data_IF_485515311852
#
_entry.id   IF_485515311852
#
_cell.length_a   1.000
_cell.length_b   1.000
_cell.length_c   1.000
_cell.angle_alpha   90.00
_cell.angle_beta   90.00
_cell.angle_gamma   90.00
#
_symmetry.space_group_name_H-M   'P 1'
#
loop_
_entity.id
_entity.type
_entity.pdbx_description
1 polymer ?
#
# COMPACT_ATOMS: atom_id res chain seq x y z
N UNK A 1 -6.79 -14.55 15.27
CA UNK A 1 -7.04 -13.57 15.78
C UNK A 1 -7.77 -13.31 17.24
N UNK A 2 -7.92 -14.06 17.71
CA UNK A 2 -8.60 -14.37 19.25
C UNK A 2 -7.78 -14.00 19.99
N UNK A 3 -6.36 -14.43 20.08
CA UNK A 3 -5.56 -13.81 21.22
C UNK A 3 -4.46 -12.40 21.06
N UNK A 4 -3.50 -12.30 21.78
CA UNK A 4 -3.06 -10.93 21.42
C UNK A 4 -1.55 -11.13 21.47
N UNK A 5 -1.16 -12.08 21.34
CA UNK A 5 0.09 -12.59 20.64
C UNK A 5 0.15 -11.83 19.43
N UNK A 6 1.58 -11.34 19.14
CA UNK A 6 2.18 -10.75 18.22
C UNK A 6 1.89 -11.86 16.95
N UNK A 7 1.81 -11.12 15.69
CA UNK A 7 1.59 -11.90 14.68
C UNK A 7 2.10 -11.17 13.27
N UNK A 8 2.55 -12.57 12.16
CA UNK A 8 3.46 -11.95 11.28
C UNK A 8 2.42 -12.99 10.17
N UNK A 9 1.55 -12.35 9.25
CA UNK A 9 0.89 -12.74 8.22
C UNK A 9 1.35 -12.42 6.72
N UNK A 10 2.14 -13.67 6.17
CA UNK A 10 2.17 -13.96 4.83
C UNK A 10 0.79 -13.90 4.09
N UNK A 11 0.13 -13.26 3.42
CA UNK A 11 -0.88 -13.70 2.36
C UNK A 11 -1.06 -12.74 1.26
N UNK A 12 -1.58 -13.61 0.05
CA UNK A 12 -1.41 -12.59 -1.47
C UNK A 12 -1.99 -11.15 -1.05
N UNK A 13 -1.72 -10.29 -2.17
CA UNK A 13 -2.40 -9.57 -2.63
C UNK A 13 -4.03 -9.29 -2.93
N UNK A 14 -4.72 -8.99 -2.25
CA UNK A 14 -5.98 -9.36 -2.59
C UNK A 14 -6.77 -9.91 -1.58
N UNK A 15 -6.38 -10.63 -0.69
CA UNK A 15 -6.57 -11.63 0.57
C UNK A 15 -7.34 -10.88 1.70
N UNK A 16 -7.25 -9.44 1.78
CA UNK A 16 -8.26 -8.70 2.90
C UNK A 16 -7.39 -8.48 4.20
N UNK A 17 -5.82 -8.25 3.43
CA UNK A 17 -4.73 -8.04 4.68
C UNK A 17 -4.93 -6.90 5.62
N UNK A 18 -6.26 -5.48 4.78
CA UNK A 18 -6.32 -4.73 5.42
C UNK A 18 -7.55 -4.44 6.31
N UNK A 19 -8.29 -5.53 6.30
CA UNK A 19 -9.54 -6.34 7.70
C UNK A 19 -8.81 -7.04 8.50
N UNK A 20 -7.29 -7.33 8.44
CA UNK A 20 -6.76 -8.13 10.00
C UNK A 20 -6.52 -6.66 10.36
N UNK A 21 -6.13 -5.73 10.25
CA UNK A 21 -5.56 -4.71 11.20
C UNK A 21 -6.72 -4.34 11.43
N UNK A 22 -8.10 -4.14 11.19
CA UNK A 22 -9.36 -3.69 11.67
C UNK A 22 -9.44 -4.35 12.67
N UNK A 23 -9.72 -6.09 12.63
CA UNK A 23 -9.98 -6.66 13.67
C UNK A 23 -9.17 -6.78 14.85
N UNK A 24 -7.55 -6.31 14.41
CA UNK A 24 -6.41 -6.13 15.75
C UNK A 24 -7.19 -4.63 16.48
N UNK A 25 -7.44 -3.90 15.56
CA UNK A 25 -7.83 -2.65 16.47
C UNK A 25 -9.20 -2.79 17.39
N UNK A 26 -10.30 -3.51 16.49
CA UNK A 26 -11.73 -3.58 17.00
C UNK A 26 -11.40 -4.36 18.74
N UNK A 27 -10.65 -5.68 18.34
CA UNK A 27 -10.25 -6.39 19.62
C UNK A 27 -9.28 -5.69 20.67
N UNK A 28 -8.62 -4.60 20.46
CA UNK A 28 -7.70 -4.01 21.56
C UNK A 28 -8.61 -3.20 21.86
N UNK A 29 -9.81 -2.35 21.37
CA UNK A 29 -10.68 -1.70 21.86
C UNK A 29 -12.00 -2.37 22.93
N UNK A 30 -12.33 -3.61 22.15
CA UNK A 30 -13.11 -4.49 23.06
C UNK A 30 -12.62 -4.39 24.51
N UNK A 31 -11.22 -5.05 24.41
CA UNK A 31 -10.42 -5.13 26.04
C UNK A 31 -10.27 -4.01 26.68
N UNK A 32 -10.06 -2.84 25.71
CA UNK A 32 -9.44 -1.35 26.74
C UNK A 32 -10.81 -1.05 27.52
N UNK A 33 -11.82 -1.67 27.37
CA UNK A 33 -13.15 -0.99 27.78
C UNK A 33 -13.05 0.39 27.74
N UNK A 34 -14.31 1.02 27.96
CA UNK A 34 -14.76 2.93 27.78
C UNK A 34 -13.50 3.68 28.46
N UNK A 35 -12.10 2.89 28.80
CA UNK A 35 -11.05 3.74 29.62
C UNK A 35 -10.27 4.82 28.89
N UNK A 36 -10.89 6.01 29.38
CA UNK A 36 -10.36 7.00 28.22
C UNK A 36 -8.76 7.31 28.62
N UNK A 37 -8.08 5.91 28.94
CA UNK A 37 -6.52 6.46 29.53
C UNK A 37 -5.88 6.49 27.61
N UNK A 38 -5.07 7.66 27.30
CA UNK A 38 -4.70 7.82 25.77
C UNK A 38 -3.71 6.39 24.99
N UNK A 39 -4.26 5.49 24.72
CA UNK A 39 -3.71 4.82 23.84
C UNK A 39 -3.14 5.09 22.63
N UNK A 40 -2.27 4.58 21.84
CA UNK A 40 -1.66 4.87 20.65
C UNK A 40 -1.65 3.69 20.03
N UNK A 41 -2.59 3.12 18.90
CA UNK A 41 -2.43 2.66 17.55
C UNK A 41 -1.16 2.90 16.51
N UNK A 42 -0.24 2.38 16.37
CA UNK A 42 0.53 3.18 14.77
C UNK A 42 0.60 1.61 13.25
N UNK A 43 0.19 2.38 12.67
CA UNK A 43 -0.05 2.17 11.11
C UNK A 43 1.22 2.55 10.50
N UNK A 44 2.09 1.41 10.10
CA UNK A 44 3.28 1.94 9.40
C UNK A 44 3.53 1.01 8.27
N UNK A 45 3.23 1.77 6.91
CA UNK A 45 3.26 1.38 5.42
C UNK A 45 4.05 2.36 5.07
N UNK A 46 4.56 1.16 3.84
CA UNK A 46 6.27 1.33 3.10
C UNK A 46 6.17 3.10 2.55
N UNK A 47 4.83 3.37 2.39
CA UNK A 47 4.45 4.66 0.82
C UNK A 47 3.48 5.35 1.34
N UNK A 48 3.80 7.02 1.51
CA UNK A 48 2.49 7.72 1.79
C UNK A 48 1.31 7.52 1.28
N UNK A 49 1.55 7.41 -0.30
CA UNK A 49 0.29 6.90 -0.61
C UNK A 49 -0.75 6.18 0.24
N UNK A 50 -0.35 5.05 0.02
CA UNK A 50 -0.82 3.90 1.75
C UNK A 50 -1.33 4.28 2.68
N UNK A 51 -0.23 5.18 3.30
CA UNK A 51 -0.56 5.91 4.45
C UNK A 51 -1.71 6.77 4.54
N UNK A 52 -1.78 7.71 3.67
CA UNK A 52 -3.34 8.53 3.10
C UNK A 52 -4.32 7.61 2.96
N UNK A 53 -4.42 6.46 1.98
CA UNK A 53 -5.31 5.71 1.98
C UNK A 53 -6.40 5.02 2.91
N UNK A 54 -5.17 4.40 3.72
CA UNK A 54 -6.13 4.09 5.18
C UNK A 54 -6.29 5.17 5.82
N UNK A 55 -5.64 6.72 6.48
CA UNK A 55 -5.85 6.87 6.73
C UNK A 55 -7.36 7.68 6.27
N UNK A 56 -7.57 8.13 5.27
CA UNK A 56 -9.11 8.83 4.86
C UNK A 56 -9.89 7.22 4.97
N UNK A 57 -9.71 6.25 4.46
CA UNK A 57 -10.69 4.93 4.94
C UNK A 57 -10.94 4.67 6.78
N UNK A 58 -9.78 4.84 7.56
CA UNK A 58 -10.12 4.85 8.78
C UNK A 58 -10.62 5.55 9.80
N UNK A 59 -10.34 6.80 9.04
CA UNK A 59 -10.76 8.31 9.48
C UNK A 59 -12.67 8.34 9.78
N UNK A 60 -13.19 8.01 8.66
CA UNK A 60 -14.47 7.40 8.80
C UNK A 60 -14.93 6.24 9.64
N UNK A 61 -14.50 5.20 9.34
CA UNK A 61 -14.64 3.75 10.48
C UNK A 61 -14.40 4.29 11.58
N UNK A 62 -13.41 4.55 11.76
CA UNK A 62 -13.22 4.77 13.06
C UNK A 62 -13.61 5.80 13.83
N UNK A 63 -13.71 7.11 13.70
CA UNK A 63 -14.09 8.60 13.96
C UNK A 63 -15.68 8.70 14.53
N UNK A 64 -16.35 7.39 14.10
CA UNK A 64 -17.52 6.84 14.71
C UNK A 64 -17.73 6.55 15.98
N UNK A 65 -16.50 6.16 16.31
CA UNK A 65 -16.26 5.43 17.82
C UNK A 65 -15.08 6.32 18.55
N UNK A 66 -15.00 7.89 17.83
CA UNK A 66 -14.50 9.03 18.51
C UNK A 66 -13.05 9.14 18.67
N UNK A 67 -12.35 8.08 18.04
CA UNK A 67 -10.80 7.91 18.32
C UNK A 67 -10.45 9.05 16.86
N UNK A 68 -9.78 8.83 17.08
CA UNK A 68 -8.76 10.22 16.27
C UNK A 68 -7.77 10.01 15.15
N UNK A 69 -7.65 9.81 14.53
CA UNK A 69 -6.95 10.06 13.12
C UNK A 69 -5.65 10.86 12.43
N UNK A 70 -4.62 10.59 12.89
CA UNK A 70 -3.52 11.21 12.35
C UNK A 70 -2.23 10.97 11.38
N UNK A 71 -2.42 11.09 10.24
CA UNK A 71 -1.34 11.01 8.98
C UNK A 71 -0.17 11.80 9.81
N UNK A 72 0.93 10.88 9.54
CA UNK A 72 2.35 11.44 9.95
C UNK A 72 3.16 11.41 9.32
N UNK A 73 3.14 11.67 7.77
CA UNK A 73 4.28 11.46 6.66
C UNK A 73 5.31 12.74 6.89
N UNK A 74 6.18 12.64 5.87
CA UNK A 74 7.05 13.47 5.47
C UNK A 74 6.73 15.08 4.81
N UNK A 75 5.30 15.35 4.94
CA UNK A 75 4.98 16.81 4.65
C UNK A 75 4.58 17.29 6.09
N UNK A 76 4.70 16.89 7.01
CA UNK A 76 3.97 16.53 8.19
C UNK A 76 4.78 17.77 8.92
N UNK A 77 4.71 19.00 9.59
CA UNK A 77 5.43 20.01 10.35
C UNK A 77 5.92 19.07 11.69
N UNK A 78 6.54 20.27 12.65
CA UNK A 78 6.64 19.72 14.06
C UNK A 78 5.70 20.05 14.59
N UNK A 79 5.01 21.04 14.61
CA UNK A 79 3.58 21.93 15.69
C UNK A 79 2.54 20.36 15.61
N UNK A 80 2.36 19.54 14.57
CA UNK A 80 1.69 18.29 14.63
C UNK A 80 2.32 17.27 15.46
N UNK A 81 3.41 17.03 16.17
CA UNK A 81 4.28 16.14 17.33
C UNK A 81 2.97 16.53 18.89
N UNK A 82 2.47 18.00 18.48
CA UNK A 82 1.43 18.22 19.64
C UNK A 82 0.34 17.54 19.70
N UNK A 83 -0.19 17.39 18.52
CA UNK A 83 -1.13 16.79 17.82
C UNK A 83 -1.57 15.10 18.31
N UNK A 84 -0.38 14.79 18.08
CA UNK A 84 -0.11 13.32 18.42
C UNK A 84 -0.62 12.83 19.75
N UNK A 85 -0.41 13.56 20.68
CA UNK A 85 -0.86 13.51 21.81
C UNK A 85 -2.34 12.86 22.06
N UNK A 86 -3.26 13.64 21.23
CA UNK A 86 -4.22 13.57 20.94
C UNK A 86 -4.88 12.46 20.15
N UNK A 87 -4.16 11.93 19.43
CA UNK A 87 -4.68 10.75 18.53
C UNK A 87 -4.43 9.76 19.40
N UNK A 88 -5.70 8.99 18.24
CA UNK A 88 -5.89 7.43 18.71
C UNK A 88 -5.02 6.61 18.10
N UNK A 89 -5.16 6.88 16.82
CA UNK A 89 -4.67 6.18 15.39
C UNK A 89 -3.83 7.01 14.28
N UNK A 90 -2.36 6.11 14.54
CA UNK A 90 -1.22 7.09 13.66
C UNK A 90 -0.69 6.43 12.50
N UNK A 91 -0.85 7.25 11.24
CA UNK A 91 -0.43 6.54 10.28
C UNK A 91 1.10 6.81 9.65
N UNK A 92 2.09 6.64 9.56
CA UNK A 92 2.95 6.92 9.19
C UNK A 92 4.17 6.06 8.04
N UNK A 93 4.99 6.78 7.81
CA UNK A 93 6.36 5.94 7.22
C UNK A 93 7.64 4.96 7.71
N UNK A 94 8.29 4.44 7.37
CA UNK A 94 9.30 3.77 8.43
C UNK A 94 10.29 5.15 8.67
N UNK A 95 10.57 6.01 8.13
CA UNK A 95 11.44 7.24 7.74
C UNK A 95 11.35 8.41 8.77
N UNK A 96 9.79 8.81 8.55
CA UNK A 96 9.01 9.82 9.63
C UNK A 96 8.48 9.38 11.16
N UNK A 97 9.07 7.75 10.85
CA UNK A 97 8.74 7.17 12.58
C UNK A 97 9.62 7.20 13.32
N UNK A 98 11.26 6.64 12.50
CA UNK A 98 12.51 6.92 12.72
C UNK A 98 13.12 7.97 13.65
N UNK A 99 12.59 9.01 12.96
CA UNK A 99 12.83 10.36 13.82
C UNK A 99 12.37 10.73 14.91
N UNK A 100 11.13 10.37 15.22
CA UNK A 100 10.55 10.15 16.26
C UNK A 100 11.06 9.15 17.71
N UNK A 101 11.55 8.29 16.93
CA UNK A 101 12.14 7.04 17.84
C UNK A 101 13.19 7.15 18.20
N UNK A 102 13.98 7.78 17.80
CA UNK A 102 15.32 8.34 18.10
C UNK A 102 15.44 9.25 18.99
N UNK A 103 14.55 10.10 19.43
CA UNK A 103 13.86 11.21 20.24
C UNK A 103 13.04 10.67 21.63
N UNK A 104 13.01 9.46 21.60
CA UNK A 104 12.00 8.45 22.59
C UNK A 104 11.52 8.84 24.27
N UNK A 105 12.75 9.40 24.56
CA UNK A 105 12.94 10.31 25.76
C UNK A 105 12.36 11.56 26.05
N UNK A 106 12.04 12.14 24.81
CA UNK A 106 11.83 13.63 24.95
C UNK A 106 9.91 13.51 24.56
N UNK A 107 9.99 12.08 23.76
CA UNK A 107 8.61 11.68 23.57
C UNK A 107 8.04 10.43 24.99
N UNK A 108 8.42 10.58 25.94
CA UNK A 108 8.41 9.23 26.28
C UNK A 108 6.61 8.85 27.05
N UNK A 109 6.19 9.98 26.88
CA UNK A 109 4.73 10.04 27.64
C UNK A 109 3.73 9.34 26.03
N UNK A 110 4.05 9.60 24.92
CA UNK A 110 3.82 8.95 24.03
C UNK A 110 4.09 7.61 23.23
N UNK A 111 5.22 6.98 23.72
CA UNK A 111 6.13 5.83 23.71
C UNK A 111 5.21 4.43 24.60
N UNK A 112 5.12 5.50 25.89
CA UNK A 112 4.34 4.60 26.78
C UNK A 112 2.78 4.41 27.02
N UNK A 113 2.42 4.92 25.86
CA UNK A 113 0.89 5.10 25.13
C UNK A 113 0.65 4.40 23.97
N UNK A 114 1.85 3.20 23.18
CA UNK A 114 1.62 2.72 22.58
C UNK A 114 1.16 1.35 22.92
N UNK A 115 0.50 0.65 22.05
CA UNK A 115 -0.52 -0.23 22.66
C UNK A 115 -0.37 -1.18 21.32
N UNK A 116 -0.56 -0.99 20.17
CA UNK A 116 -0.56 -1.80 19.12
C UNK A 116 -0.05 -1.09 17.96
N UNK A 117 1.00 -1.90 16.72
CA UNK A 117 2.32 -1.36 16.12
C UNK A 117 2.17 -2.14 15.16
N UNK A 118 1.06 -1.91 14.08
CA UNK A 118 1.15 -2.34 12.50
C UNK A 118 1.83 -2.50 12.02
N UNK A 119 2.13 -3.18 11.01
CA UNK A 119 3.31 -3.22 10.08
C UNK A 119 2.77 -3.38 8.80
N UNK A 120 2.35 -2.76 7.81
CA UNK A 120 2.27 -3.14 6.58
C UNK A 120 3.36 -3.46 5.67
N UNK A 121 3.42 -4.12 4.47
CA UNK A 121 4.37 -4.65 3.26
C UNK A 121 5.81 -4.52 4.34
N UNK A 122 5.40 -5.84 5.56
CA UNK A 122 6.76 -6.02 6.19
C UNK A 122 8.57 -6.56 5.20
N UNK A 123 7.70 -7.15 4.07
CA UNK A 123 9.19 -7.16 2.84
C UNK A 123 9.79 -6.87 2.56
N UNK A 124 9.47 -4.91 3.07
CA UNK A 124 10.05 -4.08 2.81
C UNK A 124 11.21 -4.01 3.38
N UNK A 125 11.61 -5.33 4.58
CA UNK A 125 13.11 -5.14 4.94
C UNK A 125 14.09 -5.81 4.13
N UNK A 126 13.96 -5.86 3.17
CA UNK A 126 14.56 -6.82 2.27
C UNK A 126 14.65 -5.75 1.11
N UNK A 127 14.61 -4.60 1.14
CA UNK A 127 14.66 -3.20 0.49
C UNK A 127 15.99 -3.01 0.64
N UNK A 128 17.03 -2.29 0.02
CA UNK A 128 18.53 -1.92 -0.38
C UNK A 128 18.53 -0.63 0.56
N UNK A 129 17.52 0.24 0.43
CA UNK A 129 17.25 1.46 0.88
C UNK A 129 16.89 2.03 1.97
N UNK A 130 15.44 1.02 2.43
CA UNK A 130 14.54 1.47 3.50
C UNK A 130 14.65 0.46 3.96
N UNK A 131 14.83 -0.97 4.13
CA UNK A 131 14.82 -1.86 5.08
C UNK A 131 15.37 -1.91 6.05
N UNK A 132 16.69 -0.98 6.21
CA UNK A 132 17.64 -1.03 7.41
C UNK A 132 17.23 -0.41 8.30
N UNK A 133 15.97 0.96 7.94
CA UNK A 133 15.23 1.80 8.57
C UNK A 133 14.47 1.37 9.51
N UNK A 134 13.28 0.64 8.38
CA UNK A 134 11.98 -0.54 9.23
C UNK A 134 12.74 -1.18 10.54
N UNK A 135 13.74 -1.63 9.80
CA UNK A 135 14.48 -2.41 11.12
C UNK A 135 15.31 -1.92 12.49
N UNK A 136 15.57 -1.03 12.05
CA UNK A 136 16.06 0.16 13.37
C UNK A 136 14.67 0.67 14.24
N UNK A 137 13.66 0.94 13.33
CA UNK A 137 12.32 1.44 13.91
C UNK A 137 11.88 0.30 14.96
N UNK A 138 11.48 -0.93 14.25
CA UNK A 138 10.84 -1.98 14.77
C UNK A 138 12.00 -2.26 16.58
N UNK A 139 12.92 -2.56 15.98
CA UNK A 139 14.16 -3.22 17.18
C UNK A 139 14.24 -2.08 17.79
N UNK A 140 14.47 -0.37 17.96
CA UNK A 140 13.97 0.28 18.60
C UNK A 140 12.88 0.07 19.27
N UNK A 141 11.75 0.08 18.81
CA UNK A 141 10.58 0.19 19.39
C UNK A 141 10.30 -0.82 20.53
N UNK A 142 11.08 -2.05 20.64
CA UNK A 142 10.87 -3.22 21.44
C UNK A 142 11.94 -2.81 22.32
N UNK A 143 13.36 -2.01 22.10
CA UNK A 143 14.10 -1.54 23.63
C UNK A 143 13.51 -0.33 24.13
N UNK A 144 12.73 0.36 23.72
CA UNK A 144 11.76 1.19 24.28
C UNK A 144 10.90 0.64 25.01
N UNK A 145 10.40 -0.82 24.40
CA UNK A 145 9.17 -1.00 25.36
C UNK A 145 10.01 -1.58 26.70
N UNK A 146 10.44 -2.61 26.77
CA UNK A 146 11.56 -2.94 27.48
C UNK A 146 12.39 -2.13 28.33
N UNK A 147 12.60 -0.93 28.46
CA UNK A 147 12.95 0.18 29.44
C UNK A 147 11.90 0.68 29.99
N UNK A 148 10.57 1.16 29.24
CA UNK A 148 9.33 1.39 29.64
C UNK A 148 8.82 0.71 31.03
N UNK A 149 8.82 -0.77 30.44
CA UNK A 149 8.31 -1.82 31.84
C UNK A 149 9.36 -1.99 32.30
N UNK A 150 10.85 -2.08 32.73
CA UNK A 150 11.78 -1.99 34.07
C UNK A 150 11.57 -0.85 34.59
N UNK A 151 10.72 0.38 34.17
CA UNK A 151 10.73 1.58 35.38
C UNK A 151 9.32 1.23 35.65
N UNK A 152 8.06 0.61 35.36
CA UNK A 152 7.22 0.17 35.68
C UNK A 152 7.15 -0.86 36.79
N UNK A 153 5.94 -0.47 37.78
CA UNK A 153 5.87 -1.61 38.81
C UNK A 153 5.07 -2.54 38.01
N UNK A 154 5.18 -3.73 38.21
CA UNK A 154 5.24 -5.16 37.39
C UNK A 154 3.44 -5.48 37.11
N UNK A 155 2.92 -4.54 37.58
CA UNK A 155 1.07 -4.94 37.99
C UNK A 155 0.32 -4.30 36.85
N UNK A 156 0.82 -3.40 36.22
CA UNK A 156 0.38 -3.25 35.00
C UNK A 156 0.97 -3.93 33.59
N UNK A 157 0.34 -4.73 33.22
CA UNK A 157 0.63 -5.96 31.85
C UNK A 157 -0.12 -5.35 30.85
N UNK A 158 0.75 -3.78 30.74
CA UNK A 158 0.44 -3.11 29.01
C UNK A 158 1.43 -3.01 28.06
N UNK A 159 1.48 -4.39 27.34
CA UNK A 159 2.27 -4.42 26.63
C UNK A 159 1.92 -4.02 24.81
N UNK A 160 2.92 -3.82 24.62
CA UNK A 160 2.98 -3.22 23.04
C UNK A 160 2.85 -4.59 22.33
N UNK A 161 1.83 -4.68 21.41
CA UNK A 161 1.25 -5.79 20.60
C UNK A 161 1.83 -5.50 18.73
N UNK A 162 2.27 -6.36 18.49
CA UNK A 162 3.27 -6.57 16.58
C UNK A 162 2.09 -7.11 16.07
N UNK A 163 1.86 -6.38 15.00
CA UNK A 163 1.19 -6.88 14.13
C UNK A 163 2.29 -7.07 12.66
N UNK A 164 2.66 -7.92 12.26
CA UNK A 164 3.29 -7.42 10.07
C UNK A 164 2.35 -8.66 9.53
N UNK A 165 2.01 -7.75 8.20
CA UNK A 165 1.48 -8.27 7.26
C UNK A 165 2.35 -7.58 6.15
N UNK A 166 1.97 -8.72 5.15
CA UNK A 166 3.11 -8.37 3.76
C UNK A 166 2.35 -9.51 2.72
N UNK A 167 2.60 -9.25 0.99
CA UNK A 167 2.16 -10.64 0.26
C UNK A 167 3.02 -11.60 -0.16
N UNK A 168 4.46 -11.04 0.19
CA UNK A 168 5.46 -12.04 -0.33
C UNK A 168 6.68 -11.95 0.95
N UNK A 169 6.84 -13.31 1.57
CA UNK A 169 7.78 -13.59 2.76
C UNK A 169 7.78 -14.90 3.00
N UNK A 170 9.02 -15.49 2.35
CA UNK A 170 9.40 -16.89 2.36
C UNK A 170 10.04 -17.01 4.22
N UNK A 171 10.16 -16.26 5.21
CA UNK A 171 10.53 -16.44 5.96
C UNK A 171 10.03 -16.03 7.03
N UNK A 172 8.65 -16.08 6.93
CA UNK A 172 8.12 -15.74 8.10
C UNK A 172 7.86 -15.78 9.70
N UNK A 173 8.84 -17.20 9.99
CA UNK A 173 8.70 -17.35 11.17
C UNK A 173 10.18 -16.71 11.56
N UNK A 174 11.23 -16.49 10.89
CA UNK A 174 12.37 -15.73 11.21
C UNK A 174 11.47 -14.18 11.96
N UNK A 175 10.79 -13.73 11.03
CA UNK A 175 10.63 -12.66 11.02
C UNK A 175 9.42 -12.20 12.14
N UNK A 176 8.88 -13.25 12.57
CA UNK A 176 7.51 -13.69 14.25
C UNK A 176 8.54 -13.56 14.99
N UNK A 177 9.93 -15.00 15.40
CA UNK A 177 10.99 -14.60 16.10
C UNK A 177 11.59 -13.45 16.41
N UNK A 178 11.92 -12.68 15.21
CA UNK A 178 12.28 -11.25 15.63
C UNK A 178 11.14 -10.46 16.11
N UNK A 179 10.01 -10.46 16.16
CA UNK A 179 9.00 -9.75 16.79
C UNK A 179 8.54 -9.86 17.98
N UNK A 180 8.93 -11.50 18.62
CA UNK A 180 9.00 -11.73 19.82
C UNK A 180 9.40 -11.21 20.92
N UNK A 181 8.64 -10.44 21.83
CA UNK A 181 8.68 -9.27 22.89
C UNK A 181 9.14 -10.25 24.12
N UNK A 182 9.05 -11.61 24.41
CA UNK A 182 9.72 -12.51 25.39
C UNK A 182 8.70 -12.83 26.27
N UNK A 183 7.10 -11.70 25.82
CA UNK A 183 6.30 -11.99 27.24
C UNK A 183 5.17 -12.81 26.60
N UNK A 184 4.84 -13.00 25.10
CA UNK A 184 4.17 -13.35 24.66
C UNK A 184 4.97 -13.78 23.29
N UNK A 185 4.62 -15.43 22.99
CA UNK A 185 4.92 -15.86 21.57
C UNK A 185 4.75 -15.27 20.95
N UNK A 186 5.31 -14.65 19.77
CA UNK A 186 4.63 -14.01 18.01
C UNK A 186 4.36 -15.75 17.31
N UNK A 187 3.70 -15.38 16.10
CA UNK A 187 3.34 -16.65 15.62
C UNK A 187 3.41 -16.01 14.30
N UNK A 188 4.32 -16.57 12.98
CA UNK A 188 3.83 -16.79 11.82
C UNK A 188 3.00 -17.65 11.31
N UNK A 189 2.38 -16.82 10.52
CA UNK A 189 1.17 -17.41 9.56
C UNK A 189 1.66 -17.47 7.60
N UNK A 190 1.26 -18.01 6.85
CA UNK A 190 1.82 -17.95 5.68
C UNK A 190 0.84 -18.81 5.07
N UNK A 191 0.01 -17.68 4.23
CA UNK A 191 -1.49 -18.34 2.98
C UNK A 191 -0.56 -18.53 1.93
N UNK A 192 -0.95 -19.43 1.41
CA UNK A 192 -1.01 -19.42 -0.16
C UNK A 192 -1.66 -18.83 -1.03
N UNK A 193 -1.66 -19.25 -2.60
CA UNK A 193 -2.28 -18.73 -3.61
C UNK A 193 -3.78 -19.01 -3.82
N UNK A 194 -3.95 -20.39 -2.51
CA UNK A 194 -5.04 -21.17 -3.00
C UNK A 194 -6.42 -20.12 -1.91
N UNK A 195 -5.72 -19.05 -0.77
CA UNK A 195 -6.55 -18.57 -0.25
C UNK A 195 -6.89 -16.68 -0.95
N UNK A 196 -6.73 -17.22 -2.47
CA UNK A 196 -7.02 -15.74 -2.84
C UNK A 196 -8.74 -16.05 -3.15
N UNK A 197 -9.05 -14.94 -3.26
CA UNK A 197 -10.84 -14.95 -3.37
C UNK A 197 -11.07 -15.06 -4.52
N UNK A 198 -10.13 -14.24 -5.75
CA UNK A 198 -9.83 -14.21 -7.18
C UNK A 198 -8.87 -15.09 -7.47
N UNK A 199 -9.03 -16.20 -8.27
CA UNK A 199 -7.95 -17.00 -8.45
C UNK A 199 -6.86 -16.39 -9.27
N UNK A 200 -6.04 -15.95 -9.31
CA UNK A 200 -4.89 -15.82 -10.29
C UNK A 200 -4.14 -16.39 -11.54
N UNK A 201 -4.95 -16.35 -12.42
CA UNK A 201 -4.20 -17.69 -14.00
C UNK A 201 -3.05 -16.54 -14.35
N UNK A 202 -1.83 -17.08 -14.08
CA UNK A 202 -0.13 -16.59 -14.78
C UNK A 202 0.15 -17.24 -15.63
N UNK A 203 0.24 -16.39 -16.83
CA UNK A 203 0.81 -16.79 -18.03
C UNK A 203 2.10 -15.93 -18.32
N UNK A 204 3.25 -16.59 -18.85
CA UNK A 204 4.73 -16.15 -18.47
C UNK A 204 5.01 -16.10 -20.86
N UNK A 205 4.79 -15.36 -21.20
CA UNK A 205 5.72 -15.53 -22.53
C UNK A 205 6.60 -15.16 -23.48
N UNK A 206 7.75 -15.64 -23.54
CA UNK A 206 8.66 -15.32 -23.75
C UNK A 206 9.05 -14.78 -25.01
N UNK A 207 10.13 -13.56 -25.37
CA UNK A 207 9.92 -13.20 -26.32
C UNK A 207 11.72 -12.98 -26.65
N UNK A 208 12.26 -13.63 -28.11
CA UNK A 208 13.64 -13.22 -27.50
C UNK A 208 13.94 -11.46 -28.04
N UNK A 209 14.88 -11.04 -27.59
CA UNK A 209 15.57 -9.63 -28.01
C UNK A 209 16.54 -10.04 -29.45
N UNK A 210 15.32 -9.52 -30.64
CA UNK A 210 16.75 -9.55 -31.92
C UNK A 210 17.37 -8.95 -31.24
N UNK A 211 18.76 -9.14 -31.59
CA UNK A 211 20.18 -8.22 -31.92
C UNK A 211 19.91 -6.51 -32.11
N UNK A 212 19.23 -5.60 -30.56
CA UNK A 212 18.74 -4.22 -31.17
C UNK A 212 19.01 -4.08 -29.47
N UNK A 213 18.76 -2.71 -29.26
CA UNK A 213 18.74 -1.78 -27.78
C UNK A 213 17.58 -2.53 -27.20
N UNK A 214 17.50 -2.23 -25.66
CA UNK A 214 16.63 -2.63 -25.28
C UNK A 214 15.07 -1.71 -25.49
N UNK A 215 15.36 -0.21 -25.69
CA UNK A 215 14.33 0.33 -26.31
C UNK A 215 13.35 -0.32 -27.92
N UNK A 216 14.36 -0.95 -28.25
CA UNK A 216 13.83 -1.63 -29.56
C UNK A 216 13.32 -3.09 -29.26
N UNK A 217 13.44 -3.47 -28.31
CA UNK A 217 12.99 -4.58 -27.73
C UNK A 217 11.39 -4.48 -26.88
N UNK A 218 11.52 -3.15 -26.15
CA UNK A 218 10.19 -3.09 -25.58
C UNK A 218 9.53 -2.46 -26.70
N UNK A 219 9.63 -1.63 -27.70
CA UNK A 219 9.03 -1.00 -28.56
C UNK A 219 8.02 -2.28 -29.57
N UNK A 220 8.98 -3.41 -29.54
CA UNK A 220 8.35 -4.36 -30.66
C UNK A 220 7.50 -5.53 -29.52
N UNK A 221 8.00 -5.44 -27.90
CA UNK A 221 6.27 -6.05 -27.11
C UNK A 221 5.54 -5.08 -27.17
N UNK A 222 5.48 -3.73 -27.65
CA UNK A 222 4.72 -2.90 -27.70
C UNK A 222 3.34 -3.12 -28.02
N UNK A 223 4.08 -4.03 -29.50
CA UNK A 223 3.24 -4.49 -30.78
C UNK A 223 2.61 -5.43 -30.40
N UNK A 224 3.39 -6.85 -29.72
CA UNK A 224 2.43 -7.06 -29.65
C UNK A 224 1.00 -7.54 -28.60
N UNK A 225 1.07 -6.18 -27.54
CA UNK A 225 -0.19 -5.77 -26.47
C UNK A 225 -1.53 -6.23 -27.22
N UNK A 226 -1.54 -6.10 -28.29
CA UNK A 226 -3.03 -6.07 -28.92
C UNK A 226 -3.67 -7.71 -28.58
N UNK A 227 -2.68 -8.69 -29.37
CA UNK A 227 -2.88 -10.02 -29.76
C UNK A 227 -2.55 -10.70 -27.88
N UNK A 228 -1.72 -9.87 -26.94
CA UNK A 228 -1.89 -10.75 -25.55
C UNK A 228 -3.39 -9.87 -25.04
N UNK A 229 -4.13 -8.85 -25.47
CA UNK A 229 -5.50 -8.11 -24.72
C UNK A 229 -6.19 -9.27 -25.70
N UNK A 230 -6.32 -9.22 -26.45
CA UNK A 230 -7.48 -10.00 -26.87
C UNK A 230 -7.40 -11.46 -26.16
N UNK A 231 -6.16 -12.46 -26.34
CA UNK A 231 -6.09 -13.51 -25.73
C UNK A 231 -6.21 -13.88 -24.45
N UNK A 232 -6.26 -12.89 -23.34
CA UNK A 232 -6.30 -13.07 -22.45
C UNK A 232 -7.40 -12.05 -21.56
N UNK A 233 -7.47 -11.48 -22.12
CA UNK A 233 -8.48 -10.22 -21.32
C UNK A 233 -10.16 -10.25 -21.17
N UNK A 234 -10.37 -11.34 -22.01
CA UNK A 234 -12.20 -11.68 -22.26
C UNK A 234 -12.65 -10.13 -22.38
N UNK A 235 -12.48 -8.92 -23.27
CA UNK A 235 -13.06 -7.58 -23.09
C UNK A 235 -12.95 -6.88 -21.53
N UNK A 236 -12.64 -7.45 -20.70
CA UNK A 236 -12.53 -6.70 -19.25
C UNK A 236 -11.20 -5.66 -19.28
N UNK A 237 -11.06 -4.59 -18.11
CA UNK A 237 -10.45 -3.94 -17.59
C UNK A 237 -9.06 -4.76 -17.85
N UNK A 238 -7.90 -3.94 -18.54
CA UNK A 238 -6.93 -4.59 -18.46
C UNK A 238 -5.68 -2.93 -17.98
N UNK A 239 -4.63 -3.34 -17.34
CA UNK A 239 -3.74 -2.53 -16.98
C UNK A 239 -2.35 -2.93 -17.89
N UNK A 240 -1.37 -2.18 -17.92
CA UNK A 240 -0.34 -2.42 -18.55
C UNK A 240 0.70 -1.86 -17.69
N UNK A 241 1.65 -2.64 -17.50
CA UNK A 241 2.86 -2.14 -16.95
C UNK A 241 4.18 -1.55 -17.93
N UNK A 242 4.50 -0.43 -17.87
CA UNK A 242 5.85 -0.47 -18.63
C UNK A 242 6.64 0.52 -17.89
N UNK A 243 8.15 -0.07 -18.49
CA UNK A 243 9.65 0.50 -17.99
C UNK A 243 9.69 1.85 -17.71
N UNK A 244 9.20 2.69 -18.41
CA UNK A 244 9.34 4.28 -18.80
C UNK A 244 8.02 5.08 -19.40
N UNK A 245 8.20 6.32 -18.83
CA UNK A 245 7.26 7.56 -19.19
C UNK A 245 6.91 7.18 -20.74
N UNK A 246 7.77 7.48 -21.41
CA UNK A 246 7.94 7.08 -22.63
C UNK A 246 7.16 6.07 -23.27
N UNK A 247 7.86 4.67 -22.80
CA UNK A 247 7.24 3.51 -22.96
C UNK A 247 5.64 3.26 -22.73
N UNK A 248 5.15 4.01 -21.60
CA UNK A 248 3.59 4.02 -21.32
C UNK A 248 2.41 4.82 -22.70
N UNK A 249 3.55 6.45 -22.91
CA UNK A 249 2.27 7.11 -24.04
C UNK A 249 2.42 6.05 -25.39
N UNK A 250 3.73 5.19 -26.02
CA UNK A 250 3.79 4.76 -26.77
C UNK A 250 3.00 3.49 -26.99
N UNK A 251 3.43 2.82 -25.90
CA UNK A 251 2.22 1.08 -25.79
C UNK A 251 0.46 1.77 -26.15
N UNK A 252 -0.24 2.95 -25.58
CA UNK A 252 -1.09 3.42 -25.54
C UNK A 252 -1.51 3.76 -27.02
N UNK A 253 -0.14 4.83 -27.45
CA UNK A 253 -0.52 4.96 -28.69
C UNK A 253 -0.87 4.21 -30.02
N UNK A 254 0.53 2.83 -29.87
CA UNK A 254 0.38 1.95 -30.23
C UNK A 254 -1.07 1.09 -30.31
N UNK A 255 -1.87 0.72 -29.38
CA UNK A 255 -3.25 -0.28 -29.21
C UNK A 255 -3.94 1.26 -29.74
N UNK A 256 -4.47 2.49 -29.84
CA UNK A 256 -4.92 3.16 -30.55
C UNK A 256 -5.04 2.85 -32.04
N UNK A 257 -3.84 3.15 -32.72
CA UNK A 257 -3.87 2.84 -33.64
C UNK A 257 -3.98 1.38 -34.61
N UNK A 258 -3.61 0.64 -33.83
CA UNK A 258 -4.17 -0.79 -33.98
C UNK A 258 -6.16 -0.83 -34.31
N UNK A 259 -6.60 0.30 -33.43
CA UNK A 259 -8.13 -0.13 -33.14
C UNK A 259 -8.81 -1.26 -33.34
N UNK A 260 -8.30 -2.40 -32.25
CA UNK A 260 -8.43 -3.34 -31.71
C UNK A 260 -9.45 -3.62 -30.60
N UNK A 261 -9.43 -2.97 -29.43
CA UNK A 261 -10.08 -2.57 -28.54
C UNK A 261 -11.88 -2.07 -28.65
N UNK A 262 -12.29 -3.33 -28.65
CA UNK A 262 -13.55 -3.22 -28.15
C UNK A 262 -14.70 -1.96 -27.77
N UNK A 263 -15.43 -1.16 -28.02
CA UNK A 263 -16.39 0.33 -27.23
C UNK A 263 -16.85 -0.10 -27.75
N UNK A 264 -18.22 0.14 -27.14
CA UNK A 264 -19.77 -0.27 -27.60
C UNK A 264 -20.14 1.39 -27.78
N UNK A 265 -21.28 2.20 -28.09
CA UNK A 265 -21.50 3.15 -28.80
C UNK A 265 -22.05 3.93 -27.96
N UNK A 266 -22.23 3.26 -26.50
CA UNK A 266 -22.66 4.19 -25.33
C UNK A 266 -21.40 4.49 -24.84
N UNK A 267 -20.64 3.54 -24.38
CA UNK A 267 -19.03 3.94 -23.94
C UNK A 267 -18.45 4.90 -24.72
N UNK A 268 -18.67 4.85 -26.01
CA UNK A 268 -17.76 5.92 -27.01
C UNK A 268 -18.78 6.53 -26.52
N UNK A 269 -19.55 7.14 -26.71
CA UNK A 269 -20.10 8.93 -25.87
C UNK A 269 -19.53 8.97 -24.81
N UNK A 270 -19.61 8.10 -23.67
CA UNK A 270 -18.78 8.76 -22.30
C UNK A 270 -17.51 8.99 -22.76
N UNK A 271 -16.43 8.01 -23.01
CA UNK A 271 -15.10 8.44 -23.14
C UNK A 271 -15.14 9.81 -24.17
N UNK A 272 -15.70 9.85 -25.17
CA UNK A 272 -15.84 11.39 -25.54
C UNK A 272 -15.84 12.61 -24.85
N UNK A 273 -17.09 12.18 -24.37
CA UNK A 273 -17.13 13.55 -22.65
C UNK A 273 -16.54 13.36 -21.64
N UNK A 274 -15.40 12.44 -21.47
CA UNK A 274 -14.54 12.36 -20.54
C UNK A 274 -13.40 12.79 -20.99
N UNK A 275 -12.82 13.03 -22.54
CA UNK A 275 -12.10 13.35 -23.18
C UNK A 275 -11.86 14.81 -23.10
N UNK A 276 -13.17 15.65 -23.05
CA UNK A 276 -13.18 17.07 -22.87
C UNK A 276 -12.52 17.23 -21.39
N UNK A 277 -12.35 16.37 -20.67
CA UNK A 277 -11.73 17.24 -19.13
C UNK A 277 -10.82 16.87 -19.03
N UNK A 278 -10.05 16.41 -20.02
CA UNK A 278 -8.84 16.50 -19.86
C UNK A 278 -8.13 16.97 -20.70
N UNK A 279 -6.45 17.57 -19.91
CA UNK A 279 -5.96 18.49 -20.70
C UNK A 279 -3.99 18.29 -21.48
N UNK A 280 -3.89 17.09 -21.29
CA UNK A 280 -3.04 16.72 -22.25
C UNK A 280 -3.58 15.97 -23.76
N UNK A 281 -3.31 16.73 -24.82
CA UNK A 281 -3.79 16.31 -25.86
C UNK A 281 -4.00 14.93 -26.74
N UNK A 282 -2.66 13.98 -26.04
CA UNK A 282 -2.00 13.29 -26.52
C UNK A 282 -3.08 12.28 -25.95
N UNK A 283 -3.40 12.04 -24.33
CA UNK A 283 -4.14 11.51 -23.97
C UNK A 283 -5.58 11.45 -23.81
N UNK A 284 -5.78 12.79 -24.64
CA UNK A 284 -7.71 12.96 -24.82
C UNK A 284 -8.02 12.23 -25.66
N UNK A 285 -7.01 12.25 -27.05
CA UNK A 285 -6.76 11.53 -27.82
C UNK A 285 -6.95 9.76 -28.11
N UNK A 286 -6.04 9.45 -26.89
CA UNK A 286 -6.11 7.74 -26.62
C UNK A 286 -7.36 7.38 -25.60
N UNK A 287 -8.15 8.47 -24.77
CA UNK A 287 -9.09 7.79 -24.02
C UNK A 287 -10.66 8.35 -25.02
N UNK A 288 -10.58 8.74 -26.43
CA UNK A 288 -11.73 8.74 -27.45
C UNK A 288 -11.70 7.41 -27.85
N UNK A 289 -10.63 6.54 -27.92
CA UNK A 289 -10.32 5.28 -28.78
C UNK A 289 -10.36 3.96 -27.26
N UNK A 290 -10.80 4.39 -26.31
CA UNK A 290 -10.91 3.14 -25.13
C UNK A 290 -9.32 3.05 -24.70
N UNK A 291 -7.96 3.87 -24.80
CA UNK A 291 -6.69 3.61 -24.26
C UNK A 291 -6.51 4.95 -23.33
N UNK A 292 -5.96 4.60 -22.31
CA UNK A 292 -5.12 5.60 -21.31
C UNK A 292 -3.87 5.11 -20.81
N UNK A 293 -3.24 6.54 -20.42
CA UNK A 293 -1.95 6.36 -19.99
C UNK A 293 -1.99 6.92 -18.77
N UNK A 294 -0.88 6.78 -17.49
CA UNK A 294 -0.82 7.08 -16.71
C UNK A 294 0.17 7.22 -15.80
N UNK A 295 1.38 8.81 -15.66
CA UNK A 295 2.49 8.84 -15.06
C UNK A 295 3.07 9.61 -14.34
N UNK A 296 3.96 9.40 -13.53
CA UNK A 296 4.08 11.16 -12.69
C UNK A 296 3.77 12.40 -13.30
N UNK A 297 4.91 12.40 -14.76
CA UNK A 297 4.76 13.59 -15.54
C UNK A 297 3.50 14.32 -15.76
N UNK A 298 2.14 13.43 -15.86
CA UNK A 298 0.92 13.79 -15.56
C UNK A 298 0.17 15.24 -14.88
N UNK A 299 -0.44 16.34 -14.99
CA UNK A 299 -1.16 17.00 -14.19
C UNK A 299 -1.75 16.09 -13.45
N UNK A 300 -2.08 16.94 -11.62
CA UNK A 300 -2.40 15.77 -11.29
C UNK A 300 -4.53 15.47 -11.57
N UNK A 301 -4.68 16.76 -12.10
CA UNK A 301 -6.25 16.65 -12.61
C UNK A 301 -6.12 15.44 -13.69
N UNK A 302 -5.73 15.20 -14.68
CA UNK A 302 -5.61 14.26 -15.79
C UNK A 302 -5.34 12.86 -15.15
N UNK A 303 -4.46 12.70 -14.05
CA UNK A 303 -4.12 11.42 -13.33
C UNK A 303 -5.29 10.94 -12.82
N UNK A 304 -6.29 11.90 -11.76
CA UNK A 304 -7.51 11.62 -11.15
C UNK A 304 -8.45 11.67 -12.01
N UNK A 305 -8.57 11.98 -12.76
CA UNK A 305 -9.32 11.76 -14.01
C UNK A 305 -9.55 10.43 -14.38
N UNK A 306 -8.31 9.85 -15.65
CA UNK A 306 -7.82 8.83 -15.64
C UNK A 306 -8.17 7.64 -15.08
N UNK A 307 -7.77 7.39 -13.56
CA UNK A 307 -8.46 6.81 -12.98
C UNK A 307 -9.47 6.68 -12.33
N UNK A 308 -10.45 7.52 -12.41
CA UNK A 308 -11.56 7.10 -12.19
C UNK A 308 -12.52 6.82 -13.30
N UNK A 309 -12.46 7.13 -14.83
CA UNK A 309 -12.52 6.18 -15.64
C UNK A 309 -12.46 5.04 -15.86
N UNK A 310 -11.14 4.61 -15.30
CA UNK A 310 -10.49 2.87 -15.42
C UNK A 310 -11.32 2.44 -14.37
N UNK A 311 -11.54 3.05 -12.78
CA UNK A 311 -12.43 2.39 -11.93
C UNK A 311 -13.70 2.20 -12.24
N UNK A 312 -14.32 3.24 -12.87
CA UNK A 312 -15.77 2.87 -13.48
C UNK A 312 -15.93 1.51 -14.31
N UNK A 313 -14.87 1.54 -14.71
CA UNK A 313 -14.91 0.26 -16.24
C UNK A 313 -15.19 1.03 -17.30
N UNK A 314 -15.17 2.16 -17.88
CA UNK A 314 -15.27 2.92 -18.76
C UNK A 314 -14.17 2.88 -19.69
N UNK A 315 -12.84 2.71 -19.24
CA UNK A 315 -11.53 2.93 -19.94
C UNK A 315 -11.17 1.71 -19.99
N UNK A 316 -10.89 0.67 -21.62
CA UNK A 316 -11.12 -0.52 -21.16
C UNK A 316 -9.43 -0.80 -20.89
N UNK A 317 -8.50 -0.15 -21.41
CA UNK A 317 -7.18 -0.81 -21.36
C UNK A 317 -6.16 0.69 -20.71
N UNK A 318 -5.39 0.49 -19.68
CA UNK A 318 -4.97 1.70 -19.53
C UNK A 318 -3.13 1.62 -18.99
N UNK A 319 -2.25 2.26 -19.49
CA UNK A 319 -1.04 1.92 -19.64
C UNK A 319 -0.40 2.50 -18.12
N UNK A 320 0.27 2.42 -17.44
CA UNK A 320 1.24 3.05 -16.36
C UNK A 320 2.57 2.87 -15.94
N UNK A 321 3.39 3.26 -15.76
CA UNK A 321 4.92 3.42 -15.48
C UNK A 321 4.95 3.18 -14.30
N UNK A 322 5.60 1.99 -14.03
CA UNK A 322 6.35 1.52 -12.91
C UNK A 322 7.17 2.65 -11.97
N UNK A 323 6.72 3.12 -10.40
CA UNK A 323 7.72 3.84 -10.38
C UNK A 323 8.90 2.83 -9.47
N UNK A 324 9.66 3.77 -10.22
CA UNK A 324 11.42 3.04 -9.71
C UNK A 324 11.89 2.57 -8.06
N UNK A 325 10.50 2.42 -7.66
CA UNK A 325 10.99 1.97 -5.93
C UNK A 325 9.85 0.97 -6.00
N UNK A 326 9.24 -0.21 -6.47
CA UNK A 326 8.79 -1.50 -6.12
C UNK A 326 10.15 -2.34 -6.15
#
# INVERSE_FOLDING_TARGET
MYSDNPIVVCSPTGSGKTVLFELCIIRFLLKSGASHSLYKVVYMAPIKALCNERYQDWKDKFGIFGLRCTELTGDTDLDDFQELQYSNIIFTTPEKWDNLTRKWKDYKSLFQSVRLFMIDEVHLLNDNARGATMEAVVSRMKTVQVAINNEKNKTDNQDMRFIAVSATIPNVDDIAAWLDTGFLPAFGVSLGNEYRPVQLKKVVLGYEPEKKSDFMFDLTLSYKLSGVIRTHSDNKPTLIFCSTRKSVVQAAGILVKDQKIFIDSRQRQRLFSYANSIHDSKLQDCVKHGCGYHHAGLNINDRKRIEEIFSTGDLPVLALSIPYHL
#
